data_IF_255264881667
#
_entry.id   IF_255264881667
#
_cell.length_a   1.000
_cell.length_b   1.000
_cell.length_c   1.000
_cell.angle_alpha   90.00
_cell.angle_beta   90.00
_cell.angle_gamma   90.00
#
_symmetry.space_group_name_H-M   'P 1'
#
loop_
_entity.id
_entity.type
_entity.pdbx_description
1 polymer ?
#
# COMPACT_ATOMS: atom_id res chain seq x y z
N UNK A 1 2.53 3.48 17.81
CA UNK A 1 3.24 4.57 17.14
C UNK A 1 2.12 5.42 15.82
N UNK A 2 2.26 6.28 15.78
CA UNK A 2 1.39 7.51 14.69
C UNK A 2 1.94 6.96 13.14
N UNK A 3 1.09 7.34 12.44
CA UNK A 3 1.16 6.93 10.96
C UNK A 3 2.36 8.19 10.09
N UNK A 4 2.40 9.58 11.00
CA UNK A 4 3.16 10.73 11.08
C UNK A 4 4.84 10.06 11.51
N UNK A 5 4.87 8.99 12.54
CA UNK A 5 6.62 8.77 12.33
C UNK A 5 7.20 7.46 11.46
N UNK A 6 5.86 7.16 10.65
CA UNK A 6 6.51 6.77 9.27
C UNK A 6 6.71 7.97 7.82
N UNK A 7 5.74 8.37 7.80
CA UNK A 7 5.55 9.11 6.71
C UNK A 7 6.24 10.64 6.82
N UNK A 8 6.94 11.09 7.92
CA UNK A 8 7.17 12.41 8.43
C UNK A 8 9.24 12.04 7.73
N UNK A 9 8.82 11.13 7.70
CA UNK A 9 11.07 11.14 7.13
C UNK A 9 11.24 11.75 5.83
N UNK A 10 11.88 12.32 5.78
CA UNK A 10 12.50 12.36 4.57
C UNK A 10 12.52 11.68 3.37
N UNK A 11 12.82 10.78 3.81
CA UNK A 11 13.56 9.67 2.78
C UNK A 11 12.25 9.50 2.29
N UNK A 12 11.12 8.75 2.71
CA UNK A 12 9.78 8.15 2.65
C UNK A 12 9.28 9.15 1.70
N UNK A 13 9.11 10.78 2.23
CA UNK A 13 8.99 11.82 1.19
C UNK A 13 9.49 11.78 0.32
N UNK A 14 10.65 11.69 0.09
CA UNK A 14 11.92 12.05 -1.24
C UNK A 14 11.38 10.95 -2.24
N UNK A 15 11.35 9.59 -1.70
CA UNK A 15 10.63 8.42 -2.72
C UNK A 15 9.14 8.76 -3.33
N UNK A 16 7.88 9.21 -1.96
CA UNK A 16 7.06 8.98 -2.77
C UNK A 16 6.74 10.01 -4.07
N UNK A 17 7.85 11.53 -3.90
CA UNK A 17 7.58 12.42 -5.13
C UNK A 17 8.65 11.93 -6.02
N UNK A 18 9.18 10.98 -5.93
CA UNK A 18 10.13 10.02 -7.10
C UNK A 18 9.17 9.48 -7.39
N UNK A 19 7.85 8.41 -6.87
CA UNK A 19 7.03 7.63 -7.41
C UNK A 19 6.34 8.27 -8.36
N UNK A 20 5.48 9.94 -8.29
CA UNK A 20 4.40 10.44 -8.74
C UNK A 20 5.63 10.85 -10.31
N UNK A 21 6.97 10.93 -10.31
CA UNK A 21 7.26 11.47 -11.62
C UNK A 21 7.15 9.88 -12.30
N UNK A 22 6.73 8.59 -12.18
CA UNK A 22 6.16 7.63 -12.65
C UNK A 22 4.80 7.22 -13.05
N UNK A 23 4.27 8.23 -12.85
CA UNK A 23 2.77 8.63 -13.47
C UNK A 23 2.95 8.70 -15.18
N UNK A 24 2.42 8.01 -16.09
CA UNK A 24 1.98 8.18 -17.33
C UNK A 24 3.13 6.98 -17.77
N UNK A 25 3.53 6.30 -16.81
CA UNK A 25 4.38 5.26 -17.20
C UNK A 25 3.09 3.98 -17.69
N UNK A 26 3.27 3.05 -18.42
CA UNK A 26 2.44 1.63 -18.75
C UNK A 26 3.19 0.77 -17.91
N UNK A 27 2.28 0.52 -16.63
CA UNK A 27 2.35 -0.49 -15.95
C UNK A 27 1.70 -1.89 -16.32
N UNK A 28 0.36 -1.55 -16.45
CA UNK A 28 -0.71 -2.21 -16.75
C UNK A 28 -1.68 -1.63 -18.11
N UNK A 29 -2.22 -2.76 -18.35
CA UNK A 29 -3.43 -2.58 -19.94
C UNK A 29 -5.02 -2.60 -19.17
N UNK A 30 -5.19 -2.51 -17.75
CA UNK A 30 -6.24 -2.35 -17.31
C UNK A 30 -6.20 -1.05 -16.48
N UNK A 31 -7.03 -0.13 -16.82
CA UNK A 31 -7.09 1.26 -16.64
C UNK A 31 -8.15 1.52 -16.46
N UNK A 32 -8.94 2.71 -15.58
CA UNK A 32 -9.97 3.51 -15.21
C UNK A 32 -9.93 4.64 -15.90
N UNK A 33 -11.40 5.67 -15.92
CA UNK A 33 -11.26 7.19 -16.57
C UNK A 33 -10.71 7.98 -16.02
N UNK A 34 -10.12 7.82 -14.95
CA UNK A 34 -8.83 8.72 -14.39
C UNK A 34 -7.64 8.38 -14.61
N UNK A 35 -7.61 7.36 -14.88
CA UNK A 35 -5.94 6.61 -15.61
C UNK A 35 -5.29 6.17 -14.72
N UNK A 36 -6.13 5.58 -13.52
CA UNK A 36 -5.08 4.94 -12.70
C UNK A 36 -5.22 3.23 -13.15
N UNK A 37 -4.21 2.69 -12.90
CA UNK A 37 -3.68 1.70 -13.34
C UNK A 37 -3.70 0.29 -12.22
N UNK A 38 -4.51 -0.41 -12.70
CA UNK A 38 -4.81 -1.90 -11.83
C UNK A 38 -4.10 -2.94 -12.07
N UNK A 39 -3.17 -3.29 -10.98
CA UNK A 39 -2.58 -4.50 -10.82
C UNK A 39 -3.13 -5.60 -9.70
N UNK A 40 -2.55 -7.16 -10.10
CA UNK A 40 -2.37 -7.93 -8.95
C UNK A 40 -1.40 -7.71 -7.72
N UNK A 41 -1.55 -7.78 -6.57
CA UNK A 41 -0.72 -7.28 -5.65
C UNK A 41 -0.42 -8.54 -4.60
N UNK A 42 0.57 -9.35 -5.07
CA UNK A 42 0.90 -10.77 -3.62
C UNK A 42 2.09 -9.96 -3.27
N UNK A 43 1.30 -10.31 -1.55
CA UNK A 43 2.15 -9.64 -0.27
C UNK A 43 3.38 -10.90 0.25
N UNK A 44 4.59 -11.28 0.73
CA UNK A 44 4.75 -12.04 1.02
C UNK A 44 4.71 -11.94 2.48
N UNK A 45 5.06 -12.87 3.38
CA UNK A 45 5.05 -12.54 4.73
C UNK A 45 6.51 -11.84 5.15
N UNK A 46 6.55 -11.48 6.16
CA UNK A 46 7.61 -10.66 6.82
C UNK A 46 7.89 -9.29 6.49
N UNK A 47 8.96 -8.44 6.73
CA UNK A 47 9.25 -7.15 6.77
C UNK A 47 8.54 -6.18 7.36
N UNK A 48 9.05 -6.57 8.84
CA UNK A 48 8.31 -5.94 10.67
C UNK A 48 7.27 -5.43 10.51
N UNK A 49 5.92 -6.79 10.84
CA UNK A 49 4.94 -6.65 11.34
C UNK A 49 3.71 -6.53 10.03
N UNK A 50 4.31 -6.00 8.78
CA UNK A 50 3.60 -6.18 7.70
C UNK A 50 3.61 -4.32 7.24
N UNK A 51 4.35 -3.79 8.13
CA UNK A 51 4.20 -2.19 7.67
C UNK A 51 4.69 -1.70 6.48
N UNK A 52 6.56 -2.48 6.42
CA UNK A 52 6.90 -2.26 5.09
C UNK A 52 6.43 -2.72 3.65
N UNK A 53 5.14 -3.57 4.12
CA UNK A 53 4.35 -3.83 3.01
C UNK A 53 3.33 -2.36 2.30
N UNK A 54 2.77 -1.96 3.53
CA UNK A 54 2.39 -0.80 3.50
C UNK A 54 2.99 0.24 3.13
N UNK A 55 4.15 0.43 3.42
CA UNK A 55 5.27 1.47 2.67
C UNK A 55 5.33 1.51 1.17
N UNK A 56 5.51 0.09 0.76
CA UNK A 56 5.28 -0.60 -0.48
C UNK A 56 3.96 -0.07 -1.31
N UNK A 57 3.14 -0.03 -0.60
CA UNK A 57 2.01 0.03 -1.75
C UNK A 57 1.41 1.72 -1.91
N UNK A 58 1.90 2.45 -0.11
CA UNK A 58 2.36 4.07 -0.64
C UNK A 58 3.03 4.27 -1.97
N UNK A 59 3.94 3.80 -2.23
CA UNK A 59 4.84 3.95 -3.53
C UNK A 59 4.18 3.82 -4.46
N UNK A 60 3.13 2.41 -4.32
CA UNK A 60 2.56 1.62 -5.96
C UNK A 60 1.41 2.93 -6.49
N UNK A 61 0.56 3.87 -5.15
CA UNK A 61 -0.29 4.36 -5.52
C UNK A 61 -0.26 6.00 -5.99
N UNK A 62 1.05 6.50 -5.31
CA UNK A 62 1.92 7.15 -5.74
C UNK A 62 2.26 7.30 -7.04
N UNK A 63 2.52 6.39 -7.73
CA UNK A 63 2.94 6.03 -9.10
C UNK A 63 1.84 5.86 -9.90
N UNK A 64 0.35 6.13 -9.11
CA UNK A 64 -1.06 5.65 -10.05
C UNK A 64 -1.24 4.69 -10.45
N UNK A 65 -0.82 3.53 -9.32
CA UNK A 65 -1.19 2.04 -9.33
C UNK A 65 -2.73 1.82 -8.35
N UNK A 66 -3.25 1.27 -8.53
CA UNK A 66 -4.48 0.72 -7.47
C UNK A 66 -4.68 -0.85 -7.55
N UNK A 67 -4.72 -1.72 -6.90
CA UNK A 67 -4.71 -2.78 -6.91
C UNK A 67 -6.38 -3.76 -6.88
N UNK A 68 -6.05 -4.81 -7.96
CA UNK A 68 -7.31 -5.81 -8.36
C UNK A 68 -7.36 -6.95 -7.53
N UNK A 69 -6.97 -7.96 -7.93
CA UNK A 69 -6.84 -9.27 -6.92
C UNK A 69 -5.29 -8.53 -5.90
N UNK A 70 -5.58 -9.30 -5.15
CA UNK A 70 -5.00 -9.26 -3.81
C UNK A 70 -4.69 -10.27 -3.21
N UNK A 71 -3.76 -10.89 -2.94
CA UNK A 71 -3.18 -12.40 -2.41
C UNK A 71 -1.70 -11.92 -1.39
N UNK A 72 -1.71 -12.57 -0.12
CA UNK A 72 -0.96 -12.99 0.90
C UNK A 72 -0.96 -13.71 1.61
N UNK A 73 0.81 -13.60 2.22
CA UNK A 73 0.68 -14.99 3.19
C UNK A 73 1.28 -14.38 4.52
N UNK A 74 0.71 -15.08 5.47
CA UNK A 74 1.21 -14.25 7.33
C UNK A 74 1.06 -13.03 7.51
N UNK A 75 1.83 -11.84 7.37
CA UNK A 75 1.76 -10.77 8.05
C UNK A 75 0.81 -10.14 6.48
N UNK A 76 1.88 -10.64 5.54
CA UNK A 76 0.81 -10.17 4.15
C UNK A 76 0.17 -10.10 3.87
N UNK A 77 -1.26 -11.62 4.84
CA UNK A 77 -2.73 -11.88 4.39
C UNK A 77 -3.09 -10.44 5.34
N UNK A 78 -2.37 -10.27 6.42
CA UNK A 78 -3.34 -9.17 7.25
C UNK A 78 -3.59 -8.04 6.60
N UNK A 79 -2.31 -7.77 5.88
CA UNK A 79 -2.23 -6.24 5.16
C UNK A 79 -3.16 -6.43 3.46
N UNK A 80 -3.16 -7.65 3.02
CA UNK A 80 -3.88 -7.55 2.19
C UNK A 80 -5.88 -7.92 2.98
N UNK A 81 -5.84 -8.48 3.96
CA UNK A 81 -7.27 -8.08 4.33
C UNK A 81 -7.76 -6.81 4.45
N UNK A 82 -6.80 -6.28 5.02
CA UNK A 82 -7.47 -4.79 5.50
C UNK A 82 -7.35 -3.80 4.28
N UNK A 83 -6.73 -4.26 3.02
CA UNK A 83 -6.56 -3.27 1.82
C UNK A 83 -7.71 -3.83 1.21
N UNK A 84 -7.83 -4.62 0.97
CA UNK A 84 -9.40 -5.70 0.25
C UNK A 84 -10.75 -4.62 1.19
N UNK A 85 -10.65 -4.90 2.39
CA UNK A 85 -11.96 -4.27 3.05
C UNK A 85 -12.15 -2.66 3.45
N UNK A 86 -10.97 -2.46 3.38
CA UNK A 86 -10.95 -0.67 4.28
C UNK A 86 -11.42 0.41 3.25
N UNK A 87 -11.26 0.32 1.96
CA UNK A 87 -12.44 0.99 0.86
C UNK A 87 -12.46 0.62 -0.92
N UNK A 88 -13.03 0.62 -1.30
CA UNK A 88 -13.51 0.75 -2.90
C UNK A 88 -11.75 0.72 -3.68
N UNK A 89 -11.35 -0.07 -4.79
CA UNK A 89 -10.17 -0.53 -5.23
C UNK A 89 -9.81 0.75 -6.17
N UNK A 90 -10.71 1.82 -6.71
CA UNK A 90 -10.07 2.65 -7.14
C UNK A 90 -9.64 3.80 -6.09
N UNK A 91 -9.53 3.85 -4.92
CA UNK A 91 -9.09 4.57 -4.21
C UNK A 91 -7.71 4.31 -3.62
N UNK A 92 -6.88 5.46 -3.14
CA UNK A 92 -5.39 5.20 -2.28
C UNK A 92 -5.91 4.77 -0.92
N UNK A 93 -5.54 3.89 -0.30
CA UNK A 93 -5.58 3.32 0.63
C UNK A 93 -4.81 3.03 1.73
N UNK A 94 -3.43 2.96 1.25
CA UNK A 94 -2.39 3.13 2.30
C UNK A 94 -2.26 3.38 3.03
N UNK A 95 -2.36 4.90 3.03
CA UNK A 95 -2.51 5.93 4.31
C UNK A 95 -3.18 5.47 5.27
N UNK A 96 -4.62 5.44 5.22
CA UNK A 96 -5.71 4.48 6.13
C UNK A 96 -5.25 2.79 6.65
N UNK A 97 -4.93 2.14 5.91
CA UNK A 97 -3.85 0.71 6.30
C UNK A 97 -3.16 1.15 7.36
N UNK A 98 -2.02 2.21 7.12
CA UNK A 98 -0.95 2.35 8.10
C UNK A 98 -1.94 3.22 9.42
N UNK A 99 -2.60 3.72 9.20
CA UNK A 99 -3.30 4.26 10.21
C UNK A 99 -4.07 3.35 11.16
N UNK A 100 -4.42 2.12 10.91
CA UNK A 100 -4.90 0.81 11.30
C UNK A 100 -3.92 0.15 12.01
N UNK A 101 -2.78 -0.47 11.26
CA UNK A 101 -2.05 -1.39 11.32
C UNK A 101 -1.04 -0.90 12.49
N UNK A 102 -0.30 0.79 12.44
CA UNK A 102 0.32 1.56 13.38
C UNK A 102 -0.31 1.04 15.14
N UNK A 103 -1.49 1.23 15.10
CA UNK A 103 -2.17 1.44 16.28
C UNK A 103 -2.30 -0.12 16.98
N UNK A 104 -2.49 -1.18 16.02
CA UNK A 104 -2.64 -2.45 16.32
C UNK A 104 -1.66 -3.27 16.91
N UNK A 105 -1.48 -4.25 17.89
CA UNK A 105 -0.53 -5.09 18.15
C UNK A 105 -0.34 -6.28 17.11
N UNK A 106 0.18 -5.73 16.33
CA UNK A 106 0.28 -6.75 15.29
C UNK A 106 0.89 -8.14 15.57
N UNK A 107 1.82 -8.69 17.29
CA UNK A 107 1.87 -9.30 17.87
C UNK A 107 0.39 -10.43 18.29
N UNK A 108 -0.37 -9.72 18.59
CA UNK A 108 -1.85 -10.57 19.19
C UNK A 108 -1.87 -11.34 18.27
N UNK A 109 -1.95 -11.29 16.87
CA UNK A 109 -2.68 -11.67 15.47
C UNK A 109 -1.46 -13.19 15.14
N UNK A 110 -0.50 -13.48 16.23
CA UNK A 110 0.10 -14.54 15.73
C UNK A 110 0.95 -15.59 17.18
#
# INVERSE_FOLDING_TARGET
MNSEDFTSQPEFQQIVKEAESLKGKIFSDVLDEQGFQYVDLVQEGGGVLGIALVGYTSVLEAAGIRFFHLAGTSAGAINTLVLAGIDSMDKEKSGLVLEKLAQQDLFEFV
#
